data_IF_629413736466
#
_entry.id   IF_629413736466
#
_cell.length_a   1.000
_cell.length_b   1.000
_cell.length_c   1.000
_cell.angle_alpha   90.00
_cell.angle_beta   90.00
_cell.angle_gamma   90.00
#
_symmetry.space_group_name_H-M   'P 1'
#
loop_
_entity.id
_entity.type
_entity.pdbx_description
1 polymer ?
#
# COMPACT_ATOMS: atom_id res chain seq x y z
N UNK A 1 23.33 -3.27 4.56
CA UNK A 1 23.79 -1.87 4.23
C UNK A 1 22.95 -1.30 3.79
N UNK A 2 22.74 -0.12 4.14
CA UNK A 2 21.43 0.66 4.52
C UNK A 2 21.33 1.49 3.03
N UNK A 3 22.68 1.76 1.73
CA UNK A 3 22.41 1.93 0.43
C UNK A 3 21.53 1.11 -0.44
N UNK A 4 21.35 -0.27 0.25
CA UNK A 4 20.39 -1.01 -1.06
C UNK A 4 18.67 -0.67 -0.73
N UNK A 5 18.43 -0.08 0.04
CA UNK A 5 16.81 0.32 0.42
C UNK A 5 16.79 1.91 -0.71
N UNK A 6 17.69 2.35 -0.09
CA UNK A 6 17.47 3.50 -1.62
C UNK A 6 17.40 3.41 -2.89
N UNK A 7 18.13 2.30 -3.12
CA UNK A 7 18.32 2.37 -4.57
C UNK A 7 17.03 1.57 -5.35
N UNK A 8 16.54 1.02 -4.22
CA UNK A 8 14.94 0.29 -4.77
C UNK A 8 13.48 1.53 -4.99
N UNK A 9 14.10 2.31 -5.26
CA UNK A 9 13.12 3.22 -4.87
C UNK A 9 12.61 4.08 -6.38
N UNK A 10 11.89 4.04 -6.99
CA UNK A 10 11.40 4.25 -8.60
C UNK A 10 11.09 5.95 -8.26
N UNK A 11 11.58 6.56 -9.06
CA UNK A 11 11.05 8.00 -8.87
C UNK A 11 10.00 8.09 -9.57
N UNK A 12 8.72 9.22 -9.03
CA UNK A 12 7.56 9.27 -9.57
C UNK A 12 7.00 10.79 -9.51
N UNK A 13 5.80 10.82 -9.99
CA UNK A 13 5.61 12.62 -9.96
C UNK A 13 4.47 12.31 -9.30
N UNK A 14 4.50 13.73 -7.96
CA UNK A 14 3.54 13.80 -7.21
C UNK A 14 3.80 13.51 -6.26
N UNK A 15 4.26 12.16 -5.74
CA UNK A 15 4.72 11.70 -4.66
C UNK A 15 6.01 10.66 -4.32
N UNK A 16 6.41 10.06 -3.44
CA UNK A 16 8.23 10.26 -2.79
C UNK A 16 8.42 8.90 -3.99
N UNK A 17 7.55 8.58 -4.78
CA UNK A 17 8.84 6.94 -5.05
C UNK A 17 7.69 5.79 -5.46
N UNK A 18 7.81 4.81 -5.99
CA UNK A 18 7.64 3.45 -5.75
C UNK A 18 8.50 2.73 -5.43
N UNK A 19 8.27 1.58 -4.83
CA UNK A 19 8.75 0.16 -3.75
C UNK A 19 8.48 -0.56 -4.43
N UNK A 20 9.28 -2.05 -3.89
CA UNK A 20 8.55 -3.34 -4.32
C UNK A 20 8.05 -3.35 -3.02
N UNK A 21 7.42 -4.64 -3.03
CA UNK A 21 7.12 -5.61 -2.23
C UNK A 21 7.79 -6.06 -0.77
N UNK A 22 9.36 -6.13 -1.34
CA UNK A 22 10.48 -6.90 -0.53
C UNK A 22 10.60 -5.59 0.42
N UNK A 23 10.71 -4.24 -0.36
CA UNK A 23 11.26 -2.73 -0.01
C UNK A 23 10.08 -2.39 1.30
N UNK A 24 9.07 -2.43 0.88
CA UNK A 24 7.90 -2.12 1.66
C UNK A 24 7.98 -2.68 2.95
N UNK A 25 8.16 -4.25 2.58
CA UNK A 25 8.56 -5.23 4.05
C UNK A 25 9.22 -4.65 5.05
N UNK A 26 10.56 -4.74 4.34
CA UNK A 26 12.01 -4.05 4.95
C UNK A 26 11.75 -3.00 5.83
N UNK A 27 10.93 -1.82 5.19
CA UNK A 27 10.91 -0.83 5.97
C UNK A 27 9.85 -1.36 6.83
N UNK A 28 9.11 -1.90 7.06
CA UNK A 28 7.99 -2.15 8.04
C UNK A 28 8.59 -2.89 9.40
N UNK A 29 9.29 -3.94 8.88
CA UNK A 29 9.79 -4.27 9.95
C UNK A 29 11.05 -3.99 10.61
N UNK A 30 11.60 -2.90 10.12
CA UNK A 30 12.80 -1.79 10.98
C UNK A 30 12.39 -1.02 11.19
N UNK A 31 10.97 -0.43 11.21
CA UNK A 31 10.34 0.46 11.83
C UNK A 31 10.20 2.10 11.44
N UNK A 32 10.89 1.74 9.66
CA UNK A 32 11.07 2.86 9.14
C UNK A 32 10.00 3.59 8.67
N UNK A 33 8.88 2.41 8.03
CA UNK A 33 7.82 3.29 7.74
C UNK A 33 6.44 2.11 8.46
N UNK A 34 5.22 3.28 7.95
CA UNK A 34 3.98 2.40 8.49
C UNK A 34 3.45 2.04 7.15
N UNK A 35 2.68 1.04 6.89
CA UNK A 35 2.23 0.28 5.91
C UNK A 35 0.68 1.03 6.31
N UNK A 36 -0.26 1.44 5.13
CA UNK A 36 -0.84 2.06 4.90
C UNK A 36 -2.17 1.17 3.58
N UNK A 37 -3.05 0.35 4.34
CA UNK A 37 -4.16 0.05 3.35
C UNK A 37 -5.21 0.40 3.57
N UNK A 38 -4.90 1.00 1.80
CA UNK A 38 -6.12 1.89 0.87
C UNK A 38 -7.57 0.91 0.17
N UNK A 39 -7.27 -0.41 0.60
CA UNK A 39 -8.31 -1.71 0.13
C UNK A 39 -9.69 -1.38 1.06
N UNK A 40 -10.73 -1.65 0.17
CA UNK A 40 -12.02 -1.68 1.07
C UNK A 40 -11.83 -2.21 2.12
N UNK A 41 -12.88 -2.61 3.30
CA UNK A 41 -13.21 -3.27 4.30
C UNK A 41 -13.36 -4.76 3.83
N UNK A 42 -14.31 -4.86 2.71
CA UNK A 42 -14.38 -5.94 2.11
C UNK A 42 -13.24 -6.74 1.74
N UNK A 43 -12.87 -5.97 1.18
CA UNK A 43 -11.40 -6.71 0.36
C UNK A 43 -10.74 -6.84 1.50
N UNK A 44 -10.60 -6.53 2.50
CA UNK A 44 -9.67 -7.29 4.26
C UNK A 44 -10.03 -8.16 4.57
N UNK A 45 -11.54 -8.30 4.73
CA UNK A 45 -12.21 -9.26 5.45
C UNK A 45 -12.26 -10.90 4.24
N UNK A 46 -11.82 -10.27 2.89
CA UNK A 46 -12.34 -11.14 2.01
C UNK A 46 -11.07 -12.35 1.62
N UNK A 47 -10.36 -11.58 1.10
CA UNK A 47 -8.94 -11.80 -0.06
C UNK A 47 -7.65 -11.85 1.51
N UNK A 48 -7.74 -11.13 2.37
CA UNK A 48 -6.46 -11.18 3.28
C UNK A 48 -6.12 -9.74 3.50
N UNK A 49 -5.16 -9.89 4.31
CA UNK A 49 -4.28 -8.14 4.38
C UNK A 49 -3.24 -8.69 5.10
N UNK A 50 -2.19 -7.15 5.38
CA UNK A 50 -0.70 -7.54 6.00
C UNK A 50 -0.79 -7.19 7.25
N UNK A 51 -0.42 -8.00 8.37
CA UNK A 51 -0.38 -7.93 9.75
C UNK A 51 0.25 -6.47 9.86
N UNK A 52 0.03 -6.01 10.72
CA UNK A 52 0.60 -4.77 11.21
C UNK A 52 0.12 -3.67 10.08
N UNK A 53 -0.02 -3.26 8.96
CA UNK A 53 -0.44 -2.71 8.48
C UNK A 53 -2.24 -1.47 8.99
N UNK A 54 -2.42 -0.34 8.83
CA UNK A 54 -3.50 0.05 9.06
C UNK A 54 -3.94 0.31 7.82
N UNK A 55 -5.92 -0.02 8.42
CA UNK A 55 -6.83 0.23 7.03
C UNK A 55 -7.05 1.47 6.90
N UNK A 56 -7.12 2.98 6.03
CA UNK A 56 -7.75 3.60 5.63
C UNK A 56 -7.67 3.81 4.08
N UNK A 57 -8.98 3.01 3.98
CA UNK A 57 -9.87 3.16 2.78
C UNK A 57 -9.46 4.66 1.73
N UNK A 58 -9.35 4.25 0.92
CA UNK A 58 -9.64 5.42 0.02
C UNK A 58 -11.14 5.49 -0.39
N UNK A 59 -11.52 4.49 -0.79
CA UNK A 59 -12.95 4.20 -1.38
C UNK A 59 -14.08 3.19 -0.05
N UNK A 60 -15.04 3.69 -0.13
CA UNK A 60 -15.63 3.25 0.62
C UNK A 60 -17.03 2.08 0.62
N UNK A 61 -16.52 1.11 0.75
CA UNK A 61 -17.84 -0.25 0.44
C UNK A 61 -19.31 -0.23 1.37
N UNK A 62 -20.29 -0.13 0.72
CA UNK A 62 -20.55 -0.23 -0.93
C UNK A 62 -20.69 0.97 -1.63
N UNK A 63 -20.84 1.27 -2.98
CA UNK A 63 -21.17 2.37 -3.21
C UNK A 63 -19.61 2.92 -3.60
N UNK A 64 -18.69 2.61 -3.07
CA UNK A 64 -17.23 3.32 -3.48
C UNK A 64 -17.22 4.57 -3.79
N UNK A 65 -17.53 5.21 -2.58
CA UNK A 65 -17.71 6.49 -2.54
C UNK A 65 -15.99 6.92 -1.78
N UNK A 66 -15.25 7.78 -2.49
CA UNK A 66 -13.89 8.30 -1.95
C UNK A 66 -14.47 8.69 0.19
N UNK A 67 -13.63 8.26 1.06
CA UNK A 67 -13.35 8.34 1.99
C UNK A 67 -13.64 10.01 2.93
N UNK A 68 -14.59 10.43 3.52
CA UNK A 68 -14.44 11.65 3.53
C UNK A 68 -12.78 11.72 5.20
N UNK A 69 -12.97 10.61 5.68
CA UNK A 69 -12.10 10.47 6.71
C UNK A 69 -10.77 10.22 6.41
N UNK A 70 -10.02 10.09 4.88
CA UNK A 70 -8.92 9.70 4.68
C UNK A 70 -7.88 10.35 5.19
N UNK A 71 -8.17 11.83 4.78
CA UNK A 71 -6.98 13.01 5.26
C UNK A 71 -6.76 12.54 6.65
N UNK A 72 -7.11 12.61 7.01
CA UNK A 72 -7.14 12.48 8.85
C UNK A 72 -7.03 11.07 9.54
N UNK A 73 -7.27 10.24 8.92
CA UNK A 73 -7.11 8.58 8.94
C UNK A 73 -5.46 8.38 8.74
N UNK A 74 -5.02 9.32 7.38
CA UNK A 74 -3.75 8.67 6.78
C UNK A 74 -2.71 9.56 7.79
N UNK A 75 -2.62 11.07 8.46
CA UNK A 75 -2.13 11.49 9.26
C UNK A 75 -1.71 11.04 10.41
N UNK A 76 -3.38 10.38 11.31
CA UNK A 76 -3.26 9.84 11.93
C UNK A 76 -1.91 9.03 12.24
N UNK A 77 -2.25 7.94 11.21
CA UNK A 77 -1.59 6.84 11.18
C UNK A 77 0.16 6.61 10.92
N UNK A 78 0.27 7.66 10.13
CA UNK A 78 2.03 8.40 9.96
C UNK A 78 2.76 8.34 10.71
N UNK A 79 2.11 8.84 12.13
CA UNK A 79 3.14 9.58 13.36
C UNK A 79 4.32 9.86 12.90
N UNK A 80 5.01 10.56 12.20
CA UNK A 80 6.11 10.87 11.89
C UNK A 80 7.05 9.91 10.56
N UNK A 81 6.86 9.31 10.19
CA UNK A 81 6.88 8.30 9.58
C UNK A 81 7.18 8.10 8.00
N UNK A 82 7.85 7.58 6.99
CA UNK A 82 7.64 7.25 5.87
C UNK A 82 6.36 6.53 6.12
N UNK A 83 5.14 6.61 4.55
CA UNK A 83 4.08 5.79 4.46
C UNK A 83 4.23 4.91 3.25
N UNK A 84 3.91 3.72 3.33
CA UNK A 84 3.72 3.16 2.42
C UNK A 84 2.49 2.73 1.78
N UNK A 85 1.89 2.94 1.36
CA UNK A 85 0.04 2.54 0.48
C UNK A 85 -0.20 0.90 -0.30
N UNK A 86 -0.94 0.46 -0.15
CA UNK A 86 -1.07 -0.65 -0.50
C UNK A 86 -2.70 -1.17 -0.71
N UNK A 87 -2.86 -1.26 -1.93
CA UNK A 87 -3.84 -1.50 -2.44
C UNK A 87 -3.86 -2.73 -3.49
N UNK A 88 -4.85 -3.58 -4.15
CA UNK A 88 -5.32 -4.43 -4.95
C UNK A 88 -3.87 -4.88 -5.71
N UNK A 89 -3.75 -3.53 -6.69
CA UNK A 89 -2.75 -3.63 -8.02
C UNK A 89 -1.84 -2.98 -8.19
N UNK A 90 -1.85 -1.78 -7.00
CA UNK A 90 -0.74 -0.65 -7.37
C UNK A 90 -2.00 0.60 -7.94
N UNK A 91 -2.61 0.26 -8.33
CA UNK A 91 -3.38 1.58 -9.14
C UNK A 91 -3.75 2.92 -7.87
N UNK A 92 -4.96 2.15 -7.21
CA UNK A 92 -6.07 3.24 -5.88
C UNK A 92 -4.62 3.84 -5.27
N UNK A 93 -3.71 2.94 -4.75
CA UNK A 93 -2.50 3.62 -3.80
C UNK A 93 -1.54 4.49 -4.45
N UNK A 94 -1.62 4.61 -5.88
CA UNK A 94 -0.82 5.95 -6.72
C UNK A 94 -1.88 7.24 -6.31
N UNK A 95 -2.60 6.90 -6.48
CA UNK A 95 -3.89 8.75 -5.90
C UNK A 95 -3.91 8.44 -4.44
N UNK A 96 -4.09 7.84 -3.35
CA UNK A 96 -3.83 7.98 -2.44
C UNK A 96 -2.28 8.40 -1.95
N UNK A 97 -1.48 7.71 -1.82
CA UNK A 97 0.12 8.38 -2.40
C UNK A 97 0.41 10.11 -2.91
N UNK A 98 -0.12 10.39 -3.77
CA UNK A 98 -0.47 11.87 -4.14
C UNK A 98 -0.95 12.65 -3.55
N UNK A 99 -2.24 11.85 -2.75
CA UNK A 99 -3.00 12.77 -1.66
C UNK A 99 -2.45 13.22 -0.55
N UNK A 100 -1.43 11.65 0.04
CA UNK A 100 -0.81 11.71 1.27
C UNK A 100 0.21 12.78 1.34
N UNK A 101 0.81 12.88 0.03
CA UNK A 101 2.36 14.09 -0.65
C UNK A 101 1.67 15.22 -0.31
N UNK A 102 0.46 15.24 -0.56
CA UNK A 102 -0.14 16.62 -0.39
C UNK A 102 -0.29 17.40 0.73
N UNK A 103 -0.20 16.62 1.52
CA UNK A 103 -0.79 16.83 3.16
C UNK A 103 0.56 16.99 4.00
N UNK A 104 1.67 16.64 2.94
CA UNK A 104 2.92 16.94 3.79
C UNK A 104 3.92 15.56 4.26
N UNK A 105 2.90 14.36 3.20
CA UNK A 105 3.81 13.17 4.27
C UNK A 105 4.70 12.69 2.84
N UNK A 106 5.92 11.58 3.65
CA UNK A 106 6.86 11.34 2.40
C UNK A 106 6.01 10.01 2.33
N UNK A 107 5.41 9.55 1.22
CA UNK A 107 4.66 8.74 1.04
C UNK A 107 5.36 7.83 -0.29
N UNK A 108 4.88 6.55 -0.80
CA UNK A 108 5.24 5.83 -1.24
C UNK A 108 4.02 5.14 -1.81
N UNK A 109 4.17 4.08 -3.15
CA UNK A 109 3.17 3.75 -3.67
C UNK A 109 3.93 2.22 -3.55
N UNK A 110 3.34 1.09 -3.06
CA UNK A 110 4.06 -0.34 -3.48
C UNK A 110 3.64 -1.12 -4.66
N UNK A 111 4.31 -1.30 -5.36
CA UNK A 111 4.38 -1.70 -7.16
C UNK A 111 3.31 -3.25 -6.29
N UNK A 112 2.79 -3.42 -7.49
CA UNK A 112 2.13 -5.17 -7.42
C UNK A 112 0.74 -4.90 -6.56
N UNK A 113 1.02 -4.30 -5.41
CA UNK A 113 -0.32 -4.74 -4.75
C UNK A 113 -0.19 -5.87 -3.58
N UNK A 114 -1.46 -5.73 -3.34
CA UNK A 114 -1.34 -7.40 -2.45
C UNK A 114 -1.66 -8.10 -3.02
N UNK A 115 -2.88 -8.38 -4.65
CA UNK A 115 -3.00 -9.66 -5.68
C UNK A 115 -2.11 -9.23 -6.66
N UNK A 116 -1.72 -8.10 -7.13
CA UNK A 116 -1.49 -8.36 -8.42
C UNK A 116 -2.23 -8.19 -9.12
N UNK A 117 -1.40 -8.03 -10.64
CA UNK A 117 -2.25 -7.88 -11.73
C UNK A 117 -2.86 -9.44 -12.62
N UNK A 118 -4.28 -9.38 -13.01
CA UNK A 118 -4.80 -10.20 -13.24
C UNK A 118 -4.18 -11.08 -14.15
N UNK A 119 -3.90 -12.39 -13.86
CA UNK A 119 -3.10 -13.14 -15.90
C UNK A 119 -3.97 -13.38 -16.80
N UNK A 120 -3.70 -13.80 -18.00
CA UNK A 120 -4.36 -14.21 -18.82
C UNK A 120 -5.77 -14.29 -18.84
N UNK A 121 -6.05 -15.94 -18.09
CA UNK A 121 -7.11 -15.98 -17.68
C UNK A 121 -8.16 -14.97 -16.61
N UNK A 122 -8.10 -13.93 -16.64
CA UNK A 122 -8.57 -13.29 -15.36
C UNK A 122 -8.28 -13.50 -13.93
N UNK A 123 -7.56 -14.49 -13.54
CA UNK A 123 -7.09 -14.67 -12.27
C UNK A 123 -5.73 -13.51 -11.72
N UNK A 124 -6.26 -13.44 -10.12
CA UNK A 124 -5.37 -12.48 -9.78
C UNK A 124 -4.21 -13.56 -8.76
N UNK A 125 -2.49 -12.52 -8.17
CA UNK A 125 -2.15 -13.63 -7.42
C UNK A 125 -1.13 -14.32 -7.99
N UNK A 126 -1.16 -15.02 -9.37
CA UNK A 126 -0.07 -15.68 -9.87
C UNK A 126 0.78 -14.66 -11.03
N UNK A 127 0.80 -13.41 -11.05
CA UNK A 127 1.40 -12.92 -11.36
C UNK A 127 2.48 -11.79 -11.17
N UNK A 128 1.70 -11.22 -9.20
CA UNK A 128 2.63 -10.46 -8.83
C UNK A 128 1.72 -10.46 -7.30
N UNK A 129 2.31 -9.50 -6.91
CA UNK A 129 1.67 -9.18 -5.47
C UNK A 129 2.19 -9.89 -4.29
N UNK A 130 1.55 -9.07 -3.15
CA UNK A 130 2.31 -9.25 -1.71
C UNK A 130 2.10 -10.83 -1.68
N UNK A 131 1.24 -11.46 -1.67
CA UNK A 131 0.70 -12.95 -1.41
C UNK A 131 1.58 -13.23 -2.28
N UNK A 132 1.63 -13.56 -3.61
CA UNK A 132 2.39 -14.49 -4.30
C UNK A 132 4.21 -14.08 -3.94
N UNK A 133 4.58 -12.82 -3.93
CA UNK A 133 6.08 -12.90 -3.25
C UNK A 133 6.38 -13.63 -1.88
N UNK A 134 5.14 -14.62 -1.91
CA UNK A 134 5.41 -15.31 0.01
C UNK A 134 5.74 -14.04 1.30
N UNK A 135 5.40 -13.13 0.95
CA UNK A 135 5.24 -11.89 2.30
C UNK A 135 3.91 -12.30 3.59
N UNK A 136 4.31 -11.79 4.50
CA UNK A 136 3.65 -12.18 5.45
C UNK A 136 1.96 -11.26 5.21
N UNK A 137 0.97 -12.54 5.04
CA UNK A 137 -0.14 -12.10 4.77
C UNK A 137 -1.30 -13.34 6.02
N UNK A 138 -2.51 -12.86 6.42
CA UNK A 138 -3.18 -13.28 6.74
C UNK A 138 -4.69 -13.35 6.21
N UNK A 139 -5.35 -14.02 6.42
CA UNK A 139 -6.86 -14.11 6.25
C UNK A 139 -7.84 -14.49 7.31
N UNK A 140 -8.89 -13.65 7.64
CA UNK A 140 -9.92 -14.22 8.99
C UNK A 140 -10.62 -15.34 8.25
#
# INVERSE_FOLDING_TARGET
MSAHSSSQVHPADGYAGDITPHTANAWMQSGEAVMIDVRSEAELAWVGFVPGAVAVPWKQWPGMAMNPAFDEGVKAAAQGKKVVLLCRSGVRSIAAAKRATELGLEAYNILEGFEGDANADGHRGTVGGWRMRGLPWRQN
#
